data_IF_499418785556
#
_entry.id   IF_499418785556
#
_cell.length_a   1.000
_cell.length_b   1.000
_cell.length_c   1.000
_cell.angle_alpha   90.00
_cell.angle_beta   90.00
_cell.angle_gamma   90.00
#
_symmetry.space_group_name_H-M   'P 1'
#
loop_
_entity.id
_entity.type
_entity.pdbx_description
1 polymer ?
#
# COMPACT_ATOMS: atom_id res chain seq x y z
N UNK A 1 22.55 -39.44 41.76
CA UNK A 1 22.55 -38.44 41.20
C UNK A 1 22.94 -37.35 40.41
N UNK A 2 24.27 -38.03 40.11
CA UNK A 2 24.86 -37.06 38.69
C UNK A 2 24.49 -36.84 37.17
N UNK A 3 23.66 -38.03 37.21
CA UNK A 3 22.84 -38.61 35.97
C UNK A 3 21.74 -37.31 35.74
N UNK A 4 20.83 -37.56 36.52
CA UNK A 4 19.50 -36.65 36.45
C UNK A 4 19.98 -34.70 36.69
N UNK A 5 21.24 -34.60 36.85
CA UNK A 5 21.41 -33.24 36.68
C UNK A 5 22.13 -32.74 35.51
N UNK A 6 22.33 -33.72 34.75
CA UNK A 6 22.64 -33.60 33.09
C UNK A 6 21.81 -33.33 32.22
N UNK A 7 20.51 -34.48 32.56
CA UNK A 7 19.48 -34.41 31.49
C UNK A 7 18.36 -33.34 32.24
N UNK A 8 18.78 -32.27 33.17
CA UNK A 8 17.88 -31.14 33.50
C UNK A 8 18.43 -30.12 32.74
N UNK A 9 20.08 -30.15 32.67
CA UNK A 9 21.32 -28.85 31.78
C UNK A 9 20.74 -29.11 30.16
N UNK A 10 20.37 -30.45 30.35
CA UNK A 10 20.56 -30.37 28.16
C UNK A 10 19.30 -30.16 28.32
N UNK A 11 18.09 -30.31 28.65
CA UNK A 11 16.31 -29.64 28.36
C UNK A 11 16.56 -28.29 28.61
N UNK A 12 17.20 -27.49 29.47
CA UNK A 12 17.24 -25.95 29.93
C UNK A 12 18.00 -25.50 28.62
N UNK A 13 19.43 -26.12 28.26
CA UNK A 13 19.62 -25.39 27.09
C UNK A 13 19.14 -25.61 25.93
N UNK A 14 18.24 -26.52 25.25
CA UNK A 14 17.96 -26.94 24.24
C UNK A 14 16.37 -25.62 24.14
N UNK A 15 15.59 -25.80 25.09
CA UNK A 15 14.92 -24.63 25.04
C UNK A 15 15.09 -23.61 25.16
N UNK A 16 15.91 -22.75 25.35
CA UNK A 16 16.56 -21.70 25.45
C UNK A 16 16.97 -20.90 23.60
N UNK A 17 17.93 -22.57 23.51
CA UNK A 17 18.03 -22.03 21.88
C UNK A 17 17.05 -22.12 20.80
N UNK A 18 15.82 -22.66 21.23
CA UNK A 18 14.60 -23.17 20.56
C UNK A 18 13.41 -21.59 20.57
N UNK A 19 13.76 -21.10 21.59
CA UNK A 19 13.32 -19.70 21.65
C UNK A 19 13.55 -18.24 21.09
N UNK A 20 15.05 -18.01 21.25
CA UNK A 20 15.86 -17.42 20.85
C UNK A 20 15.98 -17.62 19.08
N UNK A 21 15.93 -18.47 18.18
CA UNK A 21 16.02 -18.98 16.89
C UNK A 21 14.27 -18.61 16.74
N UNK A 22 13.69 -18.47 17.10
CA UNK A 22 11.88 -18.09 17.04
C UNK A 22 11.98 -16.72 17.08
N UNK A 23 12.24 -16.11 18.09
CA UNK A 23 12.59 -14.49 18.06
C UNK A 23 13.18 -14.05 17.07
N UNK A 24 14.21 -14.30 16.61
CA UNK A 24 15.18 -14.05 16.07
C UNK A 24 14.88 -14.13 13.83
N UNK A 25 14.54 -14.80 13.79
CA UNK A 25 13.18 -14.78 13.08
C UNK A 25 12.17 -14.04 12.69
N UNK A 26 11.73 -13.98 13.61
CA UNK A 26 9.86 -12.93 13.71
C UNK A 26 10.32 -11.30 13.73
N UNK A 27 12.14 -11.00 14.07
CA UNK A 27 12.89 -9.90 14.26
C UNK A 27 12.94 -9.35 12.59
N UNK A 28 13.65 -10.59 12.11
CA UNK A 28 13.61 -10.47 11.07
C UNK A 28 12.59 -10.32 9.58
N UNK A 29 11.65 -11.04 10.03
CA UNK A 29 10.49 -10.68 9.58
C UNK A 29 10.14 -9.13 9.43
N UNK A 30 9.54 -8.65 11.02
CA UNK A 30 9.27 -7.53 10.90
C UNK A 30 10.18 -6.08 10.51
N UNK A 31 11.76 -6.53 10.43
CA UNK A 31 12.24 -5.96 9.71
C UNK A 31 12.36 -5.91 8.35
N UNK A 32 12.21 -6.73 7.38
CA UNK A 32 12.06 -6.98 6.42
C UNK A 32 10.76 -6.17 5.87
N UNK A 33 9.37 -6.27 6.49
CA UNK A 33 8.22 -5.49 6.31
C UNK A 33 8.61 -4.40 6.17
N UNK A 34 8.73 -3.67 7.58
CA UNK A 34 9.18 -2.09 7.57
C UNK A 34 10.27 -1.72 6.33
N UNK A 35 11.51 -2.49 5.99
CA UNK A 35 12.13 -1.97 5.09
C UNK A 35 11.87 -2.33 3.03
N UNK A 36 10.41 -2.74 3.25
CA UNK A 36 9.44 -2.80 1.79
C UNK A 36 8.77 -1.80 1.74
N UNK A 37 8.21 -1.09 3.25
CA UNK A 37 7.06 0.06 3.90
C UNK A 37 7.84 1.38 3.53
N UNK A 38 6.76 2.21 2.94
CA UNK A 38 6.94 3.85 2.43
C UNK A 38 5.71 4.54 3.03
N UNK A 39 5.97 5.85 3.54
CA UNK A 39 4.91 6.59 3.66
C UNK A 39 4.86 7.41 1.79
N UNK A 40 4.26 7.94 1.56
CA UNK A 40 3.43 8.86 0.47
C UNK A 40 3.15 9.87 0.56
N UNK A 41 3.99 11.02 0.51
CA UNK A 41 3.40 12.16 0.78
C UNK A 41 2.75 13.10 -0.64
N UNK A 42 1.55 13.41 -0.96
CA UNK A 42 0.86 14.16 -2.00
C UNK A 42 0.81 15.92 -1.71
N UNK A 43 1.07 16.79 -2.40
CA UNK A 43 1.39 18.11 -2.03
C UNK A 43 0.83 18.57 -3.37
N UNK A 44 -0.75 18.45 -3.57
CA UNK A 44 -1.45 18.91 -4.14
C UNK A 44 -1.63 20.38 -4.36
N UNK A 45 -1.98 20.90 -5.42
CA UNK A 45 -2.23 22.64 -5.70
C UNK A 45 -3.24 23.22 -4.58
N UNK A 46 -4.52 22.50 -3.89
CA UNK A 46 -5.01 22.79 -2.56
C UNK A 46 -5.76 22.11 -1.34
N UNK A 47 -4.90 20.66 -1.36
CA UNK A 47 -4.85 20.01 -0.05
C UNK A 47 -3.63 19.39 -0.56
N UNK A 48 -2.82 18.66 0.81
CA UNK A 48 -1.88 17.62 1.01
C UNK A 48 -2.50 16.48 1.45
N UNK A 49 -1.85 15.47 1.09
CA UNK A 49 -2.26 14.10 1.23
C UNK A 49 -1.05 13.25 2.51
N UNK A 50 -1.19 12.27 3.09
CA UNK A 50 -0.33 11.28 3.54
C UNK A 50 -1.10 9.72 3.23
N UNK A 51 -0.62 8.72 3.21
CA UNK A 51 -0.43 7.72 2.91
C UNK A 51 0.46 6.32 2.84
N UNK A 52 0.41 5.39 2.69
CA UNK A 52 1.38 4.55 2.79
C UNK A 52 1.94 3.53 1.27
N UNK A 53 2.72 2.96 1.10
CA UNK A 53 3.36 2.10 0.10
C UNK A 53 4.43 1.20 -0.28
N UNK A 54 4.08 0.20 -0.87
CA UNK A 54 4.79 -0.85 -0.74
C UNK A 54 5.73 -1.47 -1.78
N UNK A 55 7.56 -1.12 -1.48
CA UNK A 55 8.49 -0.93 -2.41
C UNK A 55 8.31 -2.59 -3.48
N UNK A 56 8.65 -2.46 -4.26
CA UNK A 56 9.43 -3.90 -5.22
C UNK A 56 10.36 -3.75 -6.07
N UNK A 57 11.27 -3.79 -6.11
CA UNK A 57 12.68 -3.69 -6.70
C UNK A 57 12.95 -4.68 -7.87
N UNK A 58 13.67 -4.24 -8.94
CA UNK A 58 13.90 -5.08 -10.39
C UNK A 58 15.13 -4.72 -10.51
N UNK A 59 16.04 -5.31 -11.40
CA UNK A 59 17.02 -4.66 -12.74
C UNK A 59 16.95 -4.58 -13.53
N UNK A 60 17.83 -3.30 -13.74
CA UNK A 60 17.82 -2.98 -15.33
C UNK A 60 18.97 -3.86 -16.24
N UNK A 61 19.07 -2.99 -17.40
CA UNK A 61 19.50 -4.13 -18.18
C UNK A 61 21.18 -3.50 -18.25
N UNK A 62 21.23 -3.00 -15.99
CA UNK A 62 22.45 -2.31 -16.30
C UNK A 62 23.02 -2.78 -15.27
N UNK A 63 21.90 -3.13 -14.50
CA UNK A 63 22.36 -4.33 -13.09
C UNK A 63 22.00 -3.06 -11.63
N UNK A 64 21.41 -1.62 -11.92
CA UNK A 64 21.10 -0.72 -11.65
C UNK A 64 19.57 -1.51 -10.51
N UNK A 65 19.57 -1.18 -9.22
CA UNK A 65 18.39 -1.11 -8.80
C UNK A 65 17.11 -0.26 -9.19
N UNK A 66 16.17 -0.65 -10.19
CA UNK A 66 15.05 0.41 -9.99
C UNK A 66 13.83 -0.25 -8.92
N UNK A 67 13.73 0.64 -8.50
CA UNK A 67 12.26 0.62 -7.25
C UNK A 67 11.27 1.10 -7.88
N UNK A 68 9.82 0.51 -7.41
CA UNK A 68 8.84 0.74 -7.22
C UNK A 68 8.09 0.62 -6.16
N UNK A 69 6.78 1.59 -5.95
CA UNK A 69 5.79 1.13 -4.94
C UNK A 69 4.16 1.18 -5.62
N UNK A 70 3.62 0.06 -5.03
CA UNK A 70 2.32 -0.23 -5.27
C UNK A 70 1.87 1.22 -4.31
N UNK A 71 0.87 1.81 -3.98
CA UNK A 71 -0.21 2.74 -3.58
C UNK A 71 -1.37 2.47 -3.15
N UNK A 72 -2.36 3.23 -2.94
CA UNK A 72 -3.82 3.30 -3.24
C UNK A 72 -3.97 4.34 -4.43
N UNK A 73 -4.39 4.80 -5.14
CA UNK A 73 -5.02 5.46 -6.49
C UNK A 73 -5.53 7.04 -5.17
N UNK A 74 -6.17 6.83 -4.32
CA UNK A 74 -6.57 8.14 -3.70
C UNK A 74 -6.05 9.13 -2.46
N UNK A 75 -4.67 7.82 -2.66
CA UNK A 75 -3.33 8.69 -1.64
C UNK A 75 -2.87 9.95 -2.66
N UNK A 76 -3.02 9.64 -3.98
CA UNK A 76 -2.22 10.42 -4.67
C UNK A 76 -3.36 11.52 -5.68
N UNK A 77 -4.32 11.41 -5.57
CA UNK A 77 -5.24 11.91 -6.40
C UNK A 77 -5.79 13.15 -6.41
N UNK A 78 -5.27 14.07 -5.46
CA UNK A 78 -4.81 15.56 -5.16
C UNK A 78 -3.58 16.45 -6.12
N UNK A 79 -3.50 14.95 -6.75
CA UNK A 79 -1.99 15.26 -7.97
C UNK A 79 -1.87 14.85 -9.14
N UNK A 80 -3.15 14.57 -9.39
CA UNK A 80 -3.63 14.72 -10.87
C UNK A 80 -4.67 16.13 -11.77
N UNK A 81 -3.93 16.21 -12.38
CA UNK A 81 -4.39 17.89 -13.22
C UNK A 81 -5.03 17.45 -14.63
N UNK A 82 -6.47 17.98 -14.97
CA UNK A 82 -6.33 17.75 -16.32
C UNK A 82 -6.15 19.04 -17.05
N UNK A 83 -6.32 18.95 -18.49
CA UNK A 83 -5.84 20.38 -19.63
C UNK A 83 -6.64 19.82 -20.85
N UNK A 84 -6.96 20.76 -21.35
CA UNK A 84 -7.91 20.12 -22.93
C UNK A 84 -7.12 20.94 -23.77
N UNK A 85 -6.63 20.36 -24.53
CA UNK A 85 -5.31 20.47 -25.84
C UNK A 85 -6.46 20.48 -26.90
N UNK A 86 -5.73 21.35 -27.48
CA UNK A 86 -5.89 20.36 -29.66
C UNK A 86 -4.83 20.09 -29.83
N UNK A 87 -4.71 18.70 -30.46
CA UNK A 87 -4.10 17.96 -31.16
C UNK A 87 -4.50 17.27 -32.26
N UNK A 88 -3.57 17.82 -33.22
CA UNK A 88 -4.18 17.58 -34.73
C UNK A 88 -6.00 18.13 -35.28
N UNK A 89 -6.13 19.16 -34.39
CA UNK A 89 -7.58 19.56 -34.91
C UNK A 89 -8.52 19.09 -33.93
N UNK A 90 -8.21 17.83 -32.87
CA UNK A 90 -9.46 17.82 -32.16
C UNK A 90 -8.93 17.83 -30.79
N UNK A 91 -10.37 18.27 -30.09
CA UNK A 91 -9.88 18.73 -28.79
C UNK A 91 -9.80 16.66 -27.99
N UNK A 92 -8.21 17.11 -26.73
CA UNK A 92 -8.37 15.85 -26.18
C UNK A 92 -8.03 16.51 -24.76
N UNK A 93 -8.45 16.01 -24.01
CA UNK A 93 -8.11 15.60 -22.18
C UNK A 93 -6.88 15.06 -22.36
N UNK A 94 -5.99 15.55 -21.59
CA UNK A 94 -3.72 15.08 -21.51
C UNK A 94 -4.33 15.46 -19.70
N UNK A 95 -4.38 14.23 -19.00
CA UNK A 95 -3.81 14.34 -17.89
C UNK A 95 -2.11 14.21 -17.34
N UNK A 96 -2.23 14.90 -16.05
CA UNK A 96 -1.04 14.90 -15.96
C UNK A 96 -1.05 14.51 -14.45
N UNK A 97 0.11 14.44 -14.12
CA UNK A 97 0.82 14.04 -12.36
C UNK A 97 1.48 15.04 -11.63
N UNK A 98 1.29 15.36 -11.15
CA UNK A 98 2.32 16.12 -9.78
C UNK A 98 3.38 14.55 -9.44
N UNK A 99 4.49 14.79 -8.68
CA UNK A 99 5.12 13.92 -8.41
C UNK A 99 5.01 13.61 -7.10
N UNK A 100 4.39 12.83 -6.31
CA UNK A 100 4.33 12.22 -4.92
C UNK A 100 5.74 12.54 -4.83
N UNK A 101 5.61 12.18 -3.17
CA UNK A 101 7.18 12.20 -2.95
C UNK A 101 7.16 10.49 -1.94
N UNK A 102 8.03 9.82 -2.32
CA UNK A 102 8.30 8.68 -1.24
C UNK A 102 9.06 8.78 -0.29
N UNK A 103 9.10 9.00 1.14
CA UNK A 103 9.98 8.67 2.21
C UNK A 103 9.79 7.69 3.13
N UNK A 104 11.23 7.28 2.85
CA UNK A 104 11.28 6.07 3.48
C UNK A 104 12.88 6.51 4.72
N UNK A 105 12.17 5.35 5.95
CA UNK A 105 12.93 5.60 6.97
C UNK A 105 14.09 4.59 6.98
N UNK A 106 14.98 5.20 7.15
CA UNK A 106 15.98 4.42 7.79
C UNK A 106 16.42 4.03 9.69
N UNK A 107 16.53 2.62 9.66
CA UNK A 107 16.64 2.11 10.45
C UNK A 107 17.93 1.51 11.06
N UNK A 108 18.19 1.17 12.36
CA UNK A 108 19.44 0.87 13.01
C UNK A 108 19.12 0.53 14.27
N UNK A 109 19.32 -0.94 14.44
CA UNK A 109 19.02 -1.47 15.75
C UNK A 109 17.88 -1.29 16.35
N UNK A 110 16.75 -1.27 15.05
CA UNK A 110 15.26 -1.39 15.43
C UNK A 110 14.78 0.22 16.01
N UNK A 111 15.42 1.18 15.29
CA UNK A 111 15.02 2.52 15.77
C UNK A 111 15.71 3.30 14.53
N UNK A 112 14.37 4.37 14.10
CA UNK A 112 14.61 5.45 13.04
C UNK A 112 15.68 6.29 13.19
N UNK A 113 16.77 6.51 12.26
CA UNK A 113 18.04 7.31 12.79
C UNK A 113 18.26 8.13 11.51
N UNK A 114 17.07 8.04 10.91
CA UNK A 114 16.67 9.18 9.50
C UNK A 114 15.49 8.73 8.48
N UNK A 115 15.29 9.97 7.80
CA UNK A 115 14.73 9.37 6.74
C UNK A 115 15.55 9.96 5.47
N UNK A 116 15.13 9.30 3.80
CA UNK A 116 15.49 9.28 2.85
C UNK A 116 13.80 9.81 1.95
N UNK A 117 14.05 10.98 1.44
CA UNK A 117 13.24 11.37 0.92
C UNK A 117 13.24 11.76 -0.90
N UNK A 118 12.50 11.25 -1.92
CA UNK A 118 12.72 11.17 -3.25
C UNK A 118 11.36 10.96 -3.97
N UNK A 119 12.10 12.24 -5.00
CA UNK A 119 10.50 11.94 -5.60
C UNK A 119 10.20 10.81 -6.82
N UNK A 120 9.30 10.66 -6.79
CA UNK A 120 8.44 9.22 -7.48
C UNK A 120 7.37 10.08 -8.73
N UNK A 121 7.72 8.99 -10.28
CA UNK A 121 7.09 9.35 -11.26
C UNK A 121 5.80 8.55 -11.24
N UNK A 122 4.48 8.72 -11.73
CA UNK A 122 3.30 7.98 -11.61
C UNK A 122 3.47 7.50 -12.54
N UNK A 123 3.35 5.79 -12.98
CA UNK A 123 3.50 5.27 -14.28
C UNK A 123 2.10 4.53 -14.58
N UNK A 124 1.24 4.39 -13.31
CA UNK A 124 -0.28 3.77 -13.37
C UNK A 124 -1.31 4.46 -12.49
N UNK A 125 -2.33 4.57 -12.88
CA UNK A 125 -3.45 5.28 -12.17
C UNK A 125 -4.60 4.64 -12.25
N UNK A 126 -5.28 4.09 -11.37
CA UNK A 126 -6.88 3.51 -11.85
C UNK A 126 -7.39 4.63 -10.46
N UNK A 127 -8.47 5.02 -10.62
CA UNK A 127 -9.33 5.93 -9.66
C UNK A 127 -10.37 4.96 -9.16
N UNK A 128 -10.21 5.41 -7.55
CA UNK A 128 -10.47 4.83 -6.24
C UNK A 128 -12.60 4.90 -6.51
N UNK A 129 -12.91 5.51 -7.22
CA UNK A 129 -14.22 5.62 -7.49
C UNK A 129 -14.90 4.38 -8.36
N UNK A 130 -14.27 4.90 -9.65
CA UNK A 130 -14.80 4.54 -10.97
C UNK A 130 -13.37 3.56 -11.25
N UNK A 131 -12.30 2.83 -11.01
CA UNK A 131 -11.36 2.32 -10.83
C UNK A 131 -11.28 1.39 -10.02
N UNK A 132 -9.32 0.63 -9.61
CA UNK A 132 -9.47 -0.57 -9.01
C UNK A 132 -8.64 0.18 -7.52
N UNK A 133 -8.89 1.60 -7.38
CA UNK A 133 -7.68 2.23 -6.29
C UNK A 133 -6.47 1.66 -6.09
N UNK A 134 -6.00 1.59 -7.76
CA UNK A 134 -4.63 1.04 -7.31
C UNK A 134 -3.56 2.72 -8.10
N UNK A 135 -2.32 2.69 -7.60
CA UNK A 135 -1.69 3.47 -8.65
C UNK A 135 0.16 3.07 -8.56
N UNK A 136 0.58 3.01 -9.58
CA UNK A 136 2.02 2.40 -9.40
C UNK A 136 2.74 3.76 -9.64
N UNK A 137 3.81 3.68 -9.05
CA UNK A 137 5.05 4.78 -9.11
C UNK A 137 6.29 4.10 -9.12
N UNK A 138 7.21 4.65 -9.67
CA UNK A 138 8.63 4.06 -9.72
C UNK A 138 9.46 5.70 -9.17
N UNK A 139 10.46 5.20 -8.49
CA UNK A 139 11.30 6.17 -7.46
C UNK A 139 12.50 6.52 -8.20
N UNK A 140 12.46 7.76 -8.50
CA UNK A 140 13.45 8.43 -9.37
C UNK A 140 15.19 8.54 -9.40
N UNK A 141 15.01 7.50 -8.12
CA UNK A 141 17.09 7.54 -7.46
C UNK A 141 16.73 5.73 -7.83
N UNK A 142 17.64 5.37 -8.57
CA UNK A 142 18.08 3.93 -8.52
C UNK A 142 18.87 3.46 -7.29
N UNK A 143 18.78 2.27 -7.23
CA UNK A 143 18.98 1.90 -5.36
C UNK A 143 19.02 2.67 -4.11
N UNK A 144 17.45 2.71 -4.27
CA UNK A 144 17.40 3.38 -2.88
C UNK A 144 16.63 2.82 -1.71
N UNK A 145 16.18 1.06 -2.27
CA UNK A 145 15.85 0.84 -1.50
C UNK A 145 16.50 -0.70 -2.01
N UNK A 146 17.14 -1.78 -1.31
CA UNK A 146 17.41 -3.07 -1.35
C UNK A 146 16.60 -4.50 -1.82
N UNK A 147 15.80 -3.96 -0.49
CA UNK A 147 14.72 -4.92 -0.26
C UNK A 147 13.42 -5.04 -1.40
N UNK A 148 12.81 -6.38 -1.28
CA UNK A 148 11.51 -6.43 -2.42
C UNK A 148 10.57 -7.21 -1.66
N UNK A 149 9.27 -6.09 -1.86
CA UNK A 149 8.32 -7.69 -1.25
C UNK A 149 8.33 -8.68 -2.20
N UNK A 150 7.68 -9.56 -1.48
CA UNK A 150 7.36 -11.01 -2.43
C UNK A 150 5.74 -11.23 -2.28
N UNK A 151 4.90 -11.16 -3.80
CA UNK A 151 3.52 -11.25 -3.75
C UNK A 151 3.09 -12.54 -3.36
N UNK A 152 1.83 -12.80 -3.00
CA UNK A 152 1.31 -14.14 -3.00
C UNK A 152 0.38 -14.18 -4.50
N UNK A 153 1.12 -14.52 -5.51
CA UNK A 153 0.88 -14.90 -6.64
C UNK A 153 -0.19 -16.52 -6.85
N UNK A 154 0.11 -17.43 -6.02
CA UNK A 154 -0.89 -17.95 -6.19
C UNK A 154 -1.92 -17.95 -6.01
N UNK A 155 -2.81 -18.91 -6.68
CA UNK A 155 -4.31 -18.98 -6.78
C UNK A 155 -5.21 -18.91 -5.15
N UNK A 156 -4.60 -19.37 -4.14
CA UNK A 156 -5.09 -19.97 -2.91
C UNK A 156 -5.52 -18.36 -2.16
N UNK A 157 -6.74 -18.40 -2.12
CA UNK A 157 -6.93 -17.56 -1.03
C UNK A 157 -6.75 -17.58 0.54
N UNK A 158 -6.37 -17.08 1.27
CA UNK A 158 -6.23 -17.15 2.60
C UNK A 158 -7.69 -17.53 3.52
N UNK A 159 -6.98 -18.73 4.57
CA UNK A 159 -8.10 -19.18 5.09
C UNK A 159 -8.71 -18.12 6.20
N UNK A 160 -10.57 -18.14 6.69
CA UNK A 160 -10.49 -17.20 7.40
C UNK A 160 -10.14 -17.69 9.03
N UNK A 161 -10.09 -16.71 9.31
CA UNK A 161 -8.78 -16.93 10.76
C UNK A 161 -7.24 -16.75 10.80
N UNK A 162 -6.74 -17.25 9.54
CA UNK A 162 -5.40 -17.11 9.11
C UNK A 162 -4.98 -15.63 9.34
N UNK A 163 -3.70 -15.39 10.39
CA UNK A 163 -2.83 -14.51 11.00
C UNK A 163 -2.16 -13.14 9.93
N UNK A 164 -2.78 -12.31 10.30
CA UNK A 164 -1.98 -11.17 9.18
C UNK A 164 -1.53 -9.92 9.66
N UNK A 165 -0.52 -9.77 9.15
CA UNK A 165 0.46 -8.35 9.81
C UNK A 165 -0.15 -6.98 8.75
N UNK A 166 -0.25 -6.00 8.77
CA UNK A 166 -0.24 -4.86 8.37
C UNK A 166 0.81 -3.92 8.52
N UNK A 167 1.35 -3.03 7.69
CA UNK A 167 2.66 -2.49 8.09
C UNK A 167 2.81 -0.75 6.79
N UNK A 168 2.28 -0.02 7.51
CA UNK A 168 2.07 1.37 7.04
C UNK A 168 2.16 2.41 7.46
N UNK A 169 1.83 3.58 7.04
CA UNK A 169 2.12 4.93 7.81
C UNK A 169 0.70 5.54 8.82
N UNK A 170 0.71 4.63 9.61
CA UNK A 170 -0.66 5.22 10.61
C UNK A 170 -0.69 6.37 11.43
N UNK A 171 -1.36 7.57 10.83
CA UNK A 171 -1.65 8.88 10.61
C UNK A 171 -0.43 9.45 9.91
N UNK A 172 -0.13 9.16 9.09
CA UNK A 172 0.98 9.42 8.22
C UNK A 172 2.24 9.77 8.52
N UNK A 173 3.34 10.25 8.35
CA UNK A 173 4.57 10.60 8.75
C UNK A 173 4.60 10.21 10.41
N UNK A 174 3.89 10.74 11.38
CA UNK A 174 3.92 10.34 12.60
C UNK A 174 4.13 8.89 13.20
N UNK A 175 3.28 8.02 12.47
CA UNK A 175 3.34 6.53 12.71
C UNK A 175 4.34 5.67 11.57
N UNK A 176 4.76 6.90 11.07
CA UNK A 176 5.52 5.67 9.97
C UNK A 176 6.08 4.67 10.37
N UNK A 177 6.01 3.46 9.14
CA UNK A 177 6.50 2.04 9.52
C UNK A 177 6.08 1.57 10.61
N UNK A 178 4.86 2.06 10.84
CA UNK A 178 4.26 0.93 12.00
C UNK A 178 3.51 -0.77 11.50
N UNK A 179 3.17 -1.72 12.66
CA UNK A 179 3.31 -2.41 11.99
C UNK A 179 1.88 -3.47 13.08
N UNK A 180 0.99 -3.56 12.32
CA UNK A 180 -0.15 -4.08 13.28
C UNK A 180 -0.53 -5.76 13.16
N UNK A 181 -1.47 -5.99 13.65
CA UNK A 181 -1.56 -7.35 13.52
C UNK A 181 -3.18 -7.83 13.26
N UNK A 182 -3.99 -8.42 13.09
CA UNK A 182 -5.22 -8.79 12.77
C UNK A 182 -4.91 -10.26 12.13
N UNK A 183 -6.64 -10.36 11.63
CA UNK A 183 -6.82 -11.58 10.86
C UNK A 183 -7.13 -11.53 9.70
N UNK A 184 -7.68 -12.35 8.92
CA UNK A 184 -8.24 -12.31 7.59
C UNK A 184 -9.77 -12.81 7.72
N UNK A 185 -10.44 -12.05 8.20
CA UNK A 185 -11.71 -11.53 8.03
C UNK A 185 -12.85 -12.37 7.21
N UNK A 186 -12.87 -12.03 5.79
CA UNK A 186 -13.71 -12.36 5.24
C UNK A 186 -13.08 -12.27 3.79
N UNK A 187 -14.00 -12.72 2.79
CA UNK A 187 -13.04 -12.48 1.30
C UNK A 187 -14.63 -12.11 0.54
N UNK A 188 -14.05 -11.68 -0.93
CA UNK A 188 -14.97 -11.40 -1.62
C UNK A 188 -16.21 -10.06 -1.34
N UNK A 189 -15.94 -9.87 -0.65
CA UNK A 189 -16.87 -8.24 -0.40
C UNK A 189 -17.24 -7.59 -1.73
N UNK A 190 -18.31 -7.82 -2.06
CA UNK A 190 -18.86 -6.59 -3.02
C UNK A 190 -19.59 -5.47 -2.39
N UNK A 191 -19.47 -3.89 -3.12
CA UNK A 191 -19.44 -3.01 -2.09
C UNK A 191 -20.27 -2.25 -3.45
N UNK A 192 -21.18 -2.12 -3.16
CA UNK A 192 -22.17 -1.62 -4.90
C UNK A 192 -21.37 0.24 -5.09
N UNK A 193 -21.66 0.68 -3.57
CA UNK A 193 -21.26 2.00 -4.18
C UNK A 193 -19.36 2.17 -4.44
N UNK A 194 -18.67 0.87 -4.63
CA UNK A 194 -17.15 1.39 -5.05
C UNK A 194 -17.17 0.18 -5.80
N UNK A 195 -17.67 0.47 -7.31
CA UNK A 195 -17.81 0.17 -8.51
C UNK A 195 -17.52 -1.85 -8.80
N UNK A 196 -18.18 -2.05 -7.78
CA UNK A 196 -18.67 -3.73 -8.22
C UNK A 196 -16.90 -4.67 -7.58
N UNK A 197 -16.26 -4.15 -7.32
CA UNK A 197 -15.00 -4.37 -7.31
C UNK A 197 -14.94 -5.90 -5.95
N UNK A 198 -13.85 -6.95 -6.20
CA UNK A 198 -14.17 -7.44 -5.12
C UNK A 198 -12.82 -7.14 -3.77
N UNK A 199 -13.41 -6.90 -2.97
CA UNK A 199 -12.71 -6.43 -1.87
C UNK A 199 -12.54 -7.96 -0.53
N UNK A 200 -11.30 -7.88 0.19
CA UNK A 200 -11.27 -8.66 1.15
C UNK A 200 -11.27 -7.89 2.53
N UNK A 201 -11.57 -8.24 3.65
CA UNK A 201 -11.21 -7.87 4.87
C UNK A 201 -10.67 -8.63 6.05
N UNK A 202 -9.59 -7.65 6.84
CA UNK A 202 -8.85 -7.63 7.60
C UNK A 202 -9.24 -6.74 8.82
N UNK A 203 -9.32 -7.50 10.49
CA UNK A 203 -9.22 -6.85 11.19
C UNK A 203 -8.06 -6.17 11.68
N UNK A 204 -6.71 -6.38 11.30
CA UNK A 204 -5.24 -5.68 11.71
C UNK A 204 -5.83 -3.95 11.30
N UNK A 205 -5.27 -3.57 12.43
CA UNK A 205 -5.61 -2.03 12.84
C UNK A 205 -4.98 -1.05 11.86
N UNK A 206 -5.88 -0.42 11.55
CA UNK A 206 -5.66 0.89 10.59
C UNK A 206 -6.50 2.61 10.84
N UNK A 207 -5.05 3.10 10.10
CA UNK A 207 -5.58 4.83 10.97
C UNK A 207 -5.60 5.91 9.32
N UNK A 208 -5.76 7.11 9.85
CA UNK A 208 -5.38 7.44 8.22
C UNK A 208 -3.80 7.70 8.07
N UNK A 209 -3.66 7.50 6.66
CA UNK A 209 -2.50 7.15 6.29
C UNK A 209 -1.86 5.77 6.00
N UNK A 210 -2.80 4.81 6.57
CA UNK A 210 -2.34 3.29 6.20
C UNK A 210 -2.91 2.64 4.93
N UNK A 211 -4.19 3.88 3.85
CA UNK A 211 -4.30 3.50 2.77
C UNK A 211 -2.94 3.61 2.23
N UNK A 212 -2.92 2.33 1.08
CA UNK A 212 -1.45 2.15 0.09
C UNK A 212 -0.49 0.93 1.19
N UNK A 213 -0.61 0.86 2.26
CA UNK A 213 -0.20 -0.29 3.01
C UNK A 213 -0.06 -1.60 2.42
N UNK A 214 0.82 -2.58 3.04
CA UNK A 214 1.17 -3.71 2.73
C UNK A 214 -0.42 -4.52 3.92
N UNK A 215 -0.45 -5.69 3.00
CA UNK A 215 -1.32 -6.73 4.23
C UNK A 215 -0.44 -7.77 3.81
N UNK A 216 -0.26 -8.48 4.84
CA UNK A 216 0.92 -9.91 4.85
C UNK A 216 0.47 -10.87 5.65
N UNK A 217 0.73 -12.27 5.40
CA UNK A 217 0.52 -13.78 5.62
C UNK A 217 1.53 -13.56 6.74
N UNK A 218 1.23 -13.88 8.10
CA UNK A 218 2.09 -13.75 9.40
C UNK A 218 3.45 -14.84 9.06
N UNK A 219 2.88 -15.84 8.81
CA UNK A 219 3.68 -17.25 8.74
C UNK A 219 4.89 -16.98 7.58
N UNK A 220 4.84 -16.19 6.71
CA UNK A 220 5.59 -16.28 5.39
C UNK A 220 6.10 -15.03 5.01
N UNK A 221 5.28 -13.77 5.53
CA UNK A 221 5.78 -12.73 4.91
C UNK A 221 5.08 -12.25 3.31
N UNK A 222 4.43 -13.38 2.99
CA UNK A 222 3.54 -12.45 1.62
C UNK A 222 2.60 -11.82 2.01
N UNK A 223 3.05 -10.57 0.68
CA UNK A 223 1.99 -9.92 0.50
C UNK A 223 0.53 -10.38 -0.03
N UNK A 224 -0.67 -10.01 0.73
CA UNK A 224 -1.61 -10.73 0.09
C UNK A 224 -2.98 -9.41 -0.81
N UNK A 225 -2.22 -8.26 0.22
CA UNK A 225 -3.22 -7.06 -0.50
C UNK A 225 -2.93 -5.99 -0.15
N UNK A 226 -3.44 -5.08 -0.77
CA UNK A 226 -2.94 -3.34 0.26
C UNK A 226 -4.20 -2.60 0.66
N UNK A 227 -4.12 -2.16 2.22
CA UNK A 227 -5.16 -1.34 2.80
C UNK A 227 -5.58 -0.34 2.29
N UNK A 228 -7.03 -0.14 1.72
CA UNK A 228 -7.75 0.91 1.33
C UNK A 228 -8.53 1.31 1.84
N UNK A 229 -9.28 1.31 2.71
CA UNK A 229 -10.64 1.46 3.61
C UNK A 229 -10.59 0.98 4.66
N UNK A 230 -11.43 1.83 5.79
CA UNK A 230 -11.70 1.08 7.01
C UNK A 230 -13.38 2.18 7.21
N UNK A 231 -13.91 1.35 8.54
CA UNK A 231 -15.52 1.55 8.72
C UNK A 231 -15.40 1.75 10.29
N UNK A 232 -13.72 1.72 10.98
CA UNK A 232 -13.82 1.81 12.27
C UNK A 232 -12.71 0.13 12.84
N UNK A 233 -12.58 0.01 13.61
CA UNK A 233 -12.04 -0.74 14.37
C UNK A 233 -12.47 -2.42 14.32
N UNK A 234 -11.12 -3.43 13.34
CA UNK A 234 -11.87 -4.60 13.17
C UNK A 234 -12.42 -4.70 11.41
N UNK A 235 -12.58 -3.74 11.10
CA UNK A 235 -13.29 -3.76 9.67
C UNK A 235 -12.77 -3.04 8.58
N UNK A 236 -11.29 -3.70 8.27
CA UNK A 236 -10.76 -2.89 7.23
C UNK A 236 -10.76 -3.83 6.32
N UNK A 237 -10.55 -3.10 4.87
CA UNK A 237 -10.85 -3.45 3.41
C UNK A 237 -9.45 -3.16 2.36
N UNK A 238 -9.23 -4.42 2.16
CA UNK A 238 -7.99 -4.69 1.17
C UNK A 238 -7.77 -4.85 -0.52
N UNK A 239 -7.82 -4.28 -1.13
CA UNK A 239 -7.47 -4.94 -2.62
C UNK A 239 -6.63 -6.32 -2.52
N UNK A 240 -7.09 -7.23 -2.63
CA UNK A 240 -6.60 -7.97 -2.85
C UNK A 240 -5.35 -8.65 -3.57
N UNK A 241 -4.47 -9.28 -3.78
CA UNK A 241 -3.41 -9.27 -5.15
C UNK A 241 -3.81 -10.09 -6.40
N UNK A 242 -5.12 -11.18 -5.89
CA UNK A 242 -5.99 -11.48 -6.89
C UNK A 242 -6.21 -10.16 -8.46
N UNK A 243 -6.93 -9.46 -7.46
CA UNK A 243 -6.97 -8.34 -7.90
C UNK A 243 -6.51 -7.19 -8.79
N UNK A 244 -5.05 -6.96 -8.19
CA UNK A 244 -4.07 -6.80 -8.74
C UNK A 244 -3.58 -7.22 -10.23
N UNK A 245 -3.68 -8.83 -9.90
CA UNK A 245 -3.38 -9.47 -10.94
C UNK A 245 -4.21 -9.18 -12.27
N UNK A 246 -4.95 -9.01 -12.24
CA UNK A 246 -6.48 -9.11 -13.07
C UNK A 246 -6.12 -7.84 -13.68
N UNK A 247 -5.44 -6.73 -12.89
CA UNK A 247 -5.39 -5.01 -13.98
C UNK A 247 -4.41 -5.38 -14.18
N UNK A 248 -3.17 -5.63 -13.66
CA UNK A 248 -1.90 -5.93 -14.01
C UNK A 248 -1.87 -6.24 -15.77
N UNK A 249 -2.95 -8.31 -15.95
CA UNK A 249 -2.78 -8.72 -17.01
C UNK A 249 -3.55 -7.98 -18.07
N UNK A 250 -4.93 -6.59 -17.59
CA UNK A 250 -5.64 -5.84 -18.60
C UNK A 250 -4.56 -5.25 -18.86
N UNK A 251 -3.85 -4.60 -18.03
CA UNK A 251 -2.92 -3.48 -18.42
C UNK A 251 -1.19 -4.15 -19.15
N UNK A 252 -1.17 -5.18 -19.19
CA UNK A 252 -0.20 -5.79 -19.85
C UNK A 252 1.10 -5.49 -18.37
N UNK A 253 0.87 -5.06 -17.43
CA UNK A 253 2.35 -4.98 -16.28
C UNK A 253 2.11 -5.83 -15.21
N UNK A 254 2.11 -7.39 -15.73
CA UNK A 254 2.48 -8.35 -14.73
C UNK A 254 4.04 -8.38 -14.31
N UNK A 255 4.64 -7.65 -14.97
CA UNK A 255 5.93 -6.99 -14.46
C UNK A 255 6.57 -6.39 -13.03
N UNK A 256 5.06 -6.14 -12.80
CA UNK A 256 4.96 -4.93 -11.24
C UNK A 256 4.54 -5.82 -10.37
N UNK A 257 4.25 -6.95 -10.43
CA UNK A 257 3.85 -8.60 -9.25
C UNK A 257 5.28 -9.45 -9.38
N UNK A 258 4.91 -9.83 -10.83
CA UNK A 258 5.79 -11.21 -11.12
C UNK A 258 7.42 -10.70 -11.44
N UNK A 259 8.14 -11.45 -10.38
CA UNK A 259 9.70 -10.82 -10.95
C UNK A 259 10.19 -12.26 -11.66
N UNK A 260 9.26 -12.96 -12.46
CA UNK A 260 10.02 -13.40 -13.68
C UNK A 260 9.53 -13.25 -15.15
N UNK A 261 8.63 -12.25 -14.63
CA UNK A 261 7.90 -11.29 -15.75
C UNK A 261 9.38 -9.99 -15.97
N UNK A 262 9.95 -9.94 -16.96
CA UNK A 262 10.92 -9.10 -17.40
C UNK A 262 10.06 -7.83 -17.40
N UNK A 263 10.87 -6.82 -17.16
CA UNK A 263 10.59 -5.24 -16.42
C UNK A 263 10.60 -4.39 -17.78
N UNK A 264 9.85 -3.34 -18.77
CA UNK A 264 10.17 -3.14 -19.77
C UNK A 264 11.27 -2.31 -19.51
N UNK A 265 12.06 -1.68 -20.81
CA UNK A 265 12.91 -1.02 -21.01
C UNK A 265 12.14 0.66 -20.72
N UNK A 266 13.73 1.58 -20.23
CA UNK A 266 13.28 2.93 -19.94
C UNK A 266 12.46 3.21 -20.58
N UNK A 267 12.89 2.98 -22.29
CA UNK A 267 12.11 4.35 -23.23
C UNK A 267 10.23 3.70 -23.14
N UNK A 268 9.94 1.98 -23.05
CA UNK A 268 8.82 1.78 -23.25
C UNK A 268 7.81 2.44 -21.89
N UNK A 269 8.79 2.12 -20.64
CA UNK A 269 8.17 2.60 -19.61
C UNK A 269 7.62 4.63 -19.38
N UNK A 270 8.45 4.98 -20.35
CA UNK A 270 8.19 6.30 -20.48
C UNK A 270 6.70 6.53 -21.73
N UNK A 271 6.72 5.26 -22.51
CA UNK A 271 5.76 5.32 -23.31
C UNK A 271 4.78 5.29 -22.93
N UNK A 272 4.14 4.34 -21.65
CA UNK A 272 3.32 3.75 -21.02
C UNK A 272 1.88 4.24 -20.27
N UNK A 273 0.63 4.49 -20.98
CA UNK A 273 -0.35 5.34 -20.61
C UNK A 273 -0.20 5.34 -19.51
N UNK A 274 -0.51 6.41 -18.29
CA UNK A 274 -0.98 6.39 -16.82
C UNK A 274 -2.12 5.96 -16.49
N UNK A 275 -3.10 6.49 -17.27
CA UNK A 275 -4.43 6.34 -17.42
C UNK A 275 -4.95 5.53 -18.64
N UNK A 276 -6.07 4.85 -18.63
CA UNK A 276 -6.89 4.46 -19.99
C UNK A 276 -7.62 5.09 -20.28
N UNK A 277 -7.66 5.67 -21.26
CA UNK A 277 -9.17 6.45 -21.76
C UNK A 277 -10.45 6.44 -20.75
N UNK A 278 -10.26 7.60 -20.15
CA UNK A 278 -11.46 7.53 -19.32
C UNK A 278 -13.02 7.47 -19.99
N UNK A 279 -13.98 6.10 -19.86
CA UNK A 279 -14.76 6.22 -20.10
C UNK A 279 -16.05 7.21 -19.93
N UNK A 280 -16.04 7.68 -21.38
CA UNK A 280 -17.35 8.70 -20.81
C UNK A 280 -18.01 8.45 -20.16
N UNK A 281 -18.46 9.19 -18.94
CA UNK A 281 -19.21 9.00 -18.19
C UNK A 281 -20.65 9.33 -18.45
N UNK A 282 -21.38 7.98 -18.51
CA UNK A 282 -22.78 7.31 -18.82
C UNK A 282 -23.20 8.05 -17.27
N UNK A 283 -23.91 9.17 -17.17
CA UNK A 283 -24.94 9.56 -16.15
C UNK A 283 -25.13 8.86 -15.20
N UNK A 284 -24.34 8.67 -14.12
CA UNK A 284 -25.30 7.55 -13.16
C UNK A 284 -25.58 8.37 -11.48
N UNK A 285 -25.30 9.73 -11.75
CA UNK A 285 -25.36 10.82 -10.36
C UNK A 285 -26.68 10.11 -9.95
N UNK A 286 -27.62 9.97 -10.38
CA UNK A 286 -28.62 8.71 -9.46
C UNK A 286 -28.64 7.90 -8.74
N UNK A 287 -27.58 6.80 -9.11
CA UNK A 287 -26.80 6.16 -8.22
C UNK A 287 -26.02 6.36 -7.81
N UNK A 288 -25.20 7.40 -7.59
CA UNK A 288 -24.20 7.63 -6.48
C UNK A 288 -25.55 8.73 -5.12
N UNK A 289 -26.19 9.43 -5.69
CA UNK A 289 -27.21 9.96 -4.54
C UNK A 289 -27.25 8.87 -3.82
N UNK A 290 -28.11 7.64 -4.56
CA UNK A 290 -28.84 6.60 -4.07
C UNK A 290 -28.12 5.89 -3.03
N UNK A 291 -26.80 5.30 -3.39
CA UNK A 291 -25.81 5.07 -2.71
C UNK A 291 -25.45 5.75 -1.59
N UNK A 292 -25.19 7.04 -1.58
CA UNK A 292 -25.16 8.10 -0.11
C UNK A 292 -26.10 7.77 0.80
N UNK A 293 -27.20 7.84 0.38
CA UNK A 293 -28.34 7.78 1.44
C UNK A 293 -28.47 6.84 2.01
N UNK A 294 -28.41 5.10 0.89
CA UNK A 294 -28.29 4.17 1.81
C UNK A 294 -27.02 3.53 2.65
N UNK A 295 -26.11 3.96 2.12
CA UNK A 295 -24.88 4.27 3.98
C UNK A 295 -24.53 5.35 4.05
N UNK A 296 -24.99 5.67 5.49
CA UNK A 296 -24.81 6.67 6.22
C UNK A 296 -22.88 6.63 6.78
N UNK A 297 -23.11 5.85 7.20
CA UNK A 297 -21.82 4.75 8.33
C UNK A 297 -20.59 5.04 7.27
N UNK A 298 -20.76 4.53 5.92
CA UNK A 298 -19.34 4.34 5.24
C UNK A 298 -18.68 5.68 5.06
N UNK A 299 -18.28 6.07 6.02
CA UNK A 299 -16.91 7.18 6.34
C UNK A 299 -16.07 6.82 5.24
N UNK A 300 -16.19 7.43 4.07
CA UNK A 300 -14.69 8.28 3.43
C UNK A 300 -14.30 8.44 4.67
N UNK A 301 -13.08 8.10 4.93
CA UNK A 301 -12.03 8.23 5.80
C UNK A 301 -11.48 9.92 5.42
N UNK A 302 -11.88 10.71 5.17
CA UNK A 302 -12.00 12.05 4.56
C UNK A 302 -12.28 13.06 5.97
N UNK A 303 -11.10 12.59 7.21
CA UNK A 303 -11.13 13.19 8.15
C UNK A 303 -11.24 14.79 8.35
N UNK A 304 -12.23 15.23 8.86
CA UNK A 304 -11.97 16.80 8.85
C UNK A 304 -10.73 17.31 9.35
N UNK A 305 -10.13 18.23 8.65
CA UNK A 305 -8.95 19.20 8.79
C UNK A 305 -9.37 18.94 10.43
N UNK A 306 -7.75 18.45 10.83
CA UNK A 306 -7.66 18.43 12.40
C UNK A 306 -7.92 19.91 12.49
N UNK A 307 -9.09 20.19 13.71
CA UNK A 307 -9.19 21.33 14.31
C UNK A 307 -7.88 21.45 15.70
N UNK A 308 -7.41 21.89 14.91
CA UNK A 308 -6.18 22.49 15.85
C UNK A 308 -6.55 23.07 16.62
N UNK A 309 -6.31 22.72 18.52
CA UNK A 309 -7.06 23.04 19.23
C UNK A 309 -6.47 24.78 19.08
N UNK A 310 -7.53 25.58 18.80
CA UNK A 310 -7.13 27.27 19.55
C UNK A 310 -8.47 27.40 20.16
N UNK A 311 -7.90 26.76 21.69
CA UNK A 311 -8.53 28.04 22.63
C UNK A 311 -7.96 26.58 24.14
N UNK A 312 -6.83 27.45 24.36
CA UNK A 312 -6.65 27.38 25.73
C UNK A 312 -5.92 29.10 26.01
N UNK A 313 -6.69 30.11 25.75
CA UNK A 313 -6.20 31.29 26.42
C UNK A 313 -7.33 31.29 27.76
N UNK A 314 -6.37 30.97 29.20
CA UNK A 314 -6.34 31.86 30.19
C UNK A 314 -7.59 32.87 29.85
N UNK A 315 -8.44 32.75 31.14
CA UNK A 315 -9.16 33.97 32.11
C UNK A 315 -8.45 33.67 33.26
N UNK A 316 -7.48 34.46 33.91
CA UNK A 316 -7.29 35.01 35.05
C UNK A 316 -8.73 35.55 35.27
#
# INVERSE_FOLDING_TARGET
>A
MKLLNAALLGLFIASTAFTSFSDEKKTATAEHLQNVSVTIRSEGSFSNGEGSGVVFTRKDSKGNLVNFVWTAAHVIDNLRKERKAVINGSPKTIVEFKDPMVVKEIRQGGRTVGRLQMDAEVLKYSDADDGHDLALLRIRKFNFVKDTVTFHLGDEIPNLGDDLLHVGSLLGQMGANSMTDGIYSQHGRLIKSLNKHVFDQTTCTAFPGSSGGGVYKKGNAHYIGMLVRGAGEGFNLIVPVRRMKDYCEEHKIMWALDPKVEMPSEAELKKMPIENTPKEKEDSDAEKEAAKKLFPYMLRVTYPKVLIMKEMKQND
#
